data_IF_493788193215
#
_entry.id   IF_493788193215
#
_cell.length_a   1.000
_cell.length_b   1.000
_cell.length_c   1.000
_cell.angle_alpha   90.00
_cell.angle_beta   90.00
_cell.angle_gamma   90.00
#
_symmetry.space_group_name_H-M   'P 1'
#
loop_
_entity.id
_entity.type
_entity.pdbx_description
1 polymer ?
#
# COMPACT_ATOMS: atom_id res chain seq x y z
N UNK A 1 -6.01 7.70 -22.80
CA UNK A 1 -6.26 6.43 -23.55
C UNK A 1 -7.36 5.54 -23.19
N UNK A 2 -7.40 4.86 -22.07
CA UNK A 2 -8.72 4.15 -21.56
C UNK A 2 -10.15 4.88 -21.82
N UNK A 3 -10.23 6.65 -21.33
CA UNK A 3 -11.07 7.27 -21.61
C UNK A 3 -11.39 7.48 -23.24
N UNK A 4 -10.51 7.58 -24.38
CA UNK A 4 -10.61 7.60 -25.15
C UNK A 4 -11.00 6.14 -26.45
N UNK A 5 -10.68 5.45 -25.83
CA UNK A 5 -11.46 3.76 -26.07
C UNK A 5 -12.47 3.85 -25.86
N UNK A 6 -12.85 4.48 -24.94
CA UNK A 6 -14.47 4.47 -24.07
C UNK A 6 -15.66 5.45 -25.08
N UNK A 7 -14.68 6.55 -25.12
CA UNK A 7 -15.45 7.16 -26.23
C UNK A 7 -15.44 6.84 -27.63
N UNK A 8 -14.41 6.17 -28.12
CA UNK A 8 -14.19 5.66 -29.61
C UNK A 8 -15.32 4.27 -29.82
N UNK A 9 -15.32 3.30 -28.67
CA UNK A 9 -16.50 2.32 -28.57
C UNK A 9 -17.91 2.91 -28.36
N UNK A 10 -18.52 3.98 -28.43
CA UNK A 10 -19.44 4.71 -28.30
C UNK A 10 -19.95 5.26 -29.99
N UNK A 11 -19.10 5.18 -30.73
CA UNK A 11 -18.82 5.46 -31.85
C UNK A 11 -19.29 3.98 -32.92
N UNK A 12 -17.44 3.78 -33.06
CA UNK A 12 -17.17 2.30 -33.37
C UNK A 12 -16.01 1.64 -32.91
N UNK A 13 -15.99 0.32 -32.98
CA UNK A 13 -15.20 -0.72 -32.20
C UNK A 13 -14.00 -0.44 -33.38
N UNK A 14 -13.78 0.13 -34.64
CA UNK A 14 -12.76 0.35 -35.95
C UNK A 14 -11.82 1.53 -35.38
N UNK A 15 -12.61 2.48 -34.41
CA UNK A 15 -11.68 3.70 -33.86
C UNK A 15 -11.37 3.33 -32.50
N UNK A 16 -11.26 1.87 -31.84
CA UNK A 16 -10.03 2.14 -30.82
C UNK A 16 -9.42 1.45 -31.16
N UNK A 17 -8.25 2.30 -30.18
CA UNK A 17 -6.83 1.85 -30.39
C UNK A 17 -6.31 0.55 -29.83
N UNK A 18 -5.51 -0.01 -30.90
CA UNK A 18 -5.37 -1.23 -30.80
C UNK A 18 -4.63 -2.07 -29.59
N UNK A 19 -3.81 -1.27 -28.91
CA UNK A 19 -2.90 -0.87 -27.60
C UNK A 19 -4.04 -0.40 -26.63
N UNK A 20 -5.20 -0.54 -26.66
CA UNK A 20 -6.47 -0.02 -25.61
C UNK A 20 -6.55 -1.28 -24.53
N UNK A 21 -6.87 -2.44 -24.65
CA UNK A 21 -6.89 -3.56 -23.96
C UNK A 21 -5.51 -4.22 -23.73
N UNK A 22 -4.62 -4.23 -23.70
CA UNK A 22 -3.05 -4.18 -23.68
C UNK A 22 -2.93 -3.12 -22.18
N UNK A 23 -2.99 -1.43 -22.45
CA UNK A 23 -2.48 -0.86 -21.34
C UNK A 23 -3.85 -0.60 -20.52
N UNK A 24 -5.47 -1.01 -20.66
CA UNK A 24 -6.08 -1.83 -19.59
C UNK A 24 -6.09 -2.92 -18.75
N UNK A 25 -5.02 -3.85 -19.56
CA UNK A 25 -4.74 -4.81 -18.24
C UNK A 25 -3.98 -4.65 -16.78
N UNK A 26 -4.43 -5.17 -15.92
CA UNK A 26 -3.94 -4.53 -14.58
C UNK A 26 -2.47 -5.03 -14.60
N UNK A 27 -2.01 -5.98 -15.05
CA UNK A 27 -0.38 -5.84 -15.41
C UNK A 27 0.24 -5.59 -15.72
N UNK A 28 0.08 -4.58 -16.89
CA UNK A 28 0.70 -3.73 -17.93
C UNK A 28 1.84 -2.95 -17.47
N UNK A 29 1.66 -2.54 -16.10
CA UNK A 29 2.83 -1.92 -15.65
C UNK A 29 4.34 -2.03 -14.91
N UNK A 30 3.82 -3.52 -14.55
CA UNK A 30 5.11 -4.85 -14.35
C UNK A 30 5.58 -5.28 -15.98
N UNK A 31 4.40 -5.84 -16.64
CA UNK A 31 4.98 -5.96 -17.70
C UNK A 31 5.68 -5.39 -18.85
N UNK A 32 5.82 -4.14 -18.64
CA UNK A 32 6.67 -2.79 -19.50
C UNK A 32 7.74 -2.85 -18.31
N UNK A 33 7.86 -2.87 -17.48
CA UNK A 33 9.30 -2.99 -16.27
C UNK A 33 9.91 -4.21 -17.00
N UNK A 34 9.23 -5.23 -17.03
CA UNK A 34 10.29 -6.65 -17.43
C UNK A 34 10.92 -6.54 -18.84
N UNK A 35 10.00 -5.72 -19.63
CA UNK A 35 10.44 -5.69 -20.91
C UNK A 35 11.38 -4.76 -21.31
N UNK A 36 11.38 -3.62 -20.22
CA UNK A 36 12.64 -3.04 -20.28
C UNK A 36 13.85 -3.40 -19.15
N UNK A 37 13.80 -4.13 -18.23
CA UNK A 37 14.83 -5.11 -17.44
C UNK A 37 15.37 -6.65 -18.26
N UNK A 38 14.38 -6.54 -19.49
CA UNK A 38 15.10 -7.81 -19.80
C UNK A 38 14.43 -9.22 -19.22
N UNK A 39 13.77 -9.09 -17.95
CA UNK A 39 13.37 -10.32 -16.66
C UNK A 39 12.00 -11.15 -17.54
N UNK A 40 12.20 -12.50 -17.22
CA UNK A 40 11.38 -13.39 -18.08
C UNK A 40 11.27 -14.16 -17.21
N UNK A 41 10.83 -13.65 -15.61
CA UNK A 41 10.43 -14.66 -14.49
C UNK A 41 9.03 -14.50 -14.56
N UNK A 42 7.89 -14.58 -13.11
CA UNK A 42 6.73 -14.54 -12.89
C UNK A 42 6.05 -12.86 -12.99
N UNK A 43 5.18 -12.83 -13.33
CA UNK A 43 4.62 -11.45 -13.84
C UNK A 43 3.27 -11.73 -13.50
N UNK A 44 2.47 -10.86 -12.95
CA UNK A 44 1.04 -10.64 -12.23
C UNK A 44 0.89 -9.72 -11.51
N UNK A 45 -0.36 -9.66 -11.64
CA UNK A 45 -0.74 -7.96 -10.95
C UNK A 45 -2.23 -8.58 -9.62
N UNK A 46 -1.77 -8.07 -8.28
CA UNK A 46 -2.60 -8.52 -7.58
C UNK A 46 -3.83 -7.37 -6.75
N UNK A 47 -4.70 -7.66 -6.95
CA UNK A 47 -5.77 -6.67 -6.52
C UNK A 47 -6.69 -7.02 -5.15
N UNK A 48 -6.42 -6.43 -4.21
CA UNK A 48 -6.75 -6.51 -2.63
C UNK A 48 -6.95 -5.56 -2.10
N UNK A 49 -7.16 -4.32 -3.03
CA UNK A 49 -7.95 -3.01 -2.49
C UNK A 49 -7.18 -2.13 -1.83
N UNK A 50 -7.14 -1.44 -0.75
CA UNK A 50 -6.00 -0.62 0.05
C UNK A 50 -4.68 -1.42 0.17
N UNK A 51 -4.91 -2.90 0.74
CA UNK A 51 -3.67 -4.03 0.96
C UNK A 51 -2.91 -4.20 -0.45
N UNK A 52 -3.01 -4.21 -1.56
CA UNK A 52 -3.15 -4.43 -2.68
C UNK A 52 -1.46 -4.52 -2.42
N UNK A 53 -0.31 -3.21 -2.04
CA UNK A 53 0.76 -3.57 -2.24
C UNK A 53 1.59 -4.50 -1.18
N UNK A 54 0.40 -4.78 0.16
CA UNK A 54 1.10 -5.71 0.62
C UNK A 54 0.44 -7.15 0.40
N UNK A 55 0.03 -7.84 -0.39
CA UNK A 55 -0.12 -8.86 -0.55
C UNK A 55 0.80 -9.31 -2.23
N UNK A 56 1.06 -7.79 -2.76
CA UNK A 56 2.46 -8.06 -4.00
C UNK A 56 3.37 -8.34 -3.09
N UNK A 57 4.17 -7.78 -2.16
CA UNK A 57 4.76 -7.86 -1.39
C UNK A 57 5.35 -9.59 -0.52
N UNK A 58 4.25 -9.90 0.16
CA UNK A 58 4.18 -11.24 0.74
C UNK A 58 4.06 -12.41 -0.33
N UNK A 59 3.67 -11.94 -1.53
CA UNK A 59 3.57 -13.23 -2.51
C UNK A 59 5.66 -13.35 -3.63
N UNK A 60 5.87 -11.81 -3.39
CA UNK A 60 6.69 -11.78 -4.16
C UNK A 60 8.12 -12.72 -3.40
N UNK A 61 7.73 -12.72 -2.32
CA UNK A 61 9.07 -13.00 -0.84
C UNK A 61 9.03 -15.06 -1.36
N UNK A 62 8.25 -15.47 -1.76
CA UNK A 62 7.92 -16.67 -2.50
C UNK A 62 8.24 -17.27 -3.60
N UNK A 63 8.38 -16.59 -4.76
CA UNK A 63 8.02 -17.23 -6.48
C UNK A 63 9.26 -17.34 -6.74
N UNK A 64 10.27 -16.26 -6.51
CA UNK A 64 11.78 -16.63 -7.50
C UNK A 64 12.57 -16.20 -6.15
N UNK A 65 14.19 -16.29 -7.13
CA UNK A 65 15.54 -15.86 -6.27
C UNK A 65 14.92 -14.02 -6.32
N UNK A 66 14.58 -13.51 -7.30
CA UNK A 66 14.36 -12.33 -7.51
C UNK A 66 13.08 -11.42 -7.59
N UNK A 67 12.19 -10.52 -6.97
CA UNK A 67 11.30 -10.33 -7.41
C UNK A 67 11.38 -8.31 -7.22
N UNK A 68 10.82 -8.04 -8.48
CA UNK A 68 10.29 -6.91 -8.20
C UNK A 68 9.03 -6.72 -7.81
N UNK A 69 8.34 -5.91 -7.06
CA UNK A 69 6.98 -5.92 -6.44
C UNK A 69 6.90 -4.58 -5.57
N UNK A 70 5.16 -4.47 -5.34
CA UNK A 70 4.95 -3.29 -4.51
C UNK A 70 3.52 -2.76 -5.73
N UNK A 71 3.54 -1.20 -5.72
CA UNK A 71 2.16 -1.08 -6.08
C UNK A 71 2.29 0.41 -6.74
N UNK A 72 0.92 1.22 -7.38
CA UNK A 72 0.95 2.23 -8.18
C UNK A 72 -0.69 2.40 -8.14
N UNK A 73 -0.68 4.04 -7.80
CA UNK A 73 -2.07 4.34 -8.06
C UNK A 73 -2.08 5.73 -8.48
N UNK A 74 -3.02 5.87 -9.21
CA UNK A 74 -3.18 7.34 -9.87
C UNK A 74 -4.92 7.65 -10.33
N UNK A 75 -5.74 7.80 -8.91
CA UNK A 75 -7.16 8.02 -9.26
C UNK A 75 -7.93 9.01 -8.62
N UNK A 76 -6.88 10.26 -8.66
CA UNK A 76 -7.01 11.64 -8.67
C UNK A 76 -6.95 12.15 -10.02
N UNK A 77 -6.60 11.44 -10.88
CA UNK A 77 -6.67 11.68 -12.41
C UNK A 77 -8.05 11.71 -12.74
N UNK A 78 -9.06 13.12 -13.57
CA UNK A 78 -9.57 12.96 -13.82
C UNK A 78 -10.11 12.40 -15.03
N UNK A 79 -11.07 11.35 -14.83
CA UNK A 79 -11.55 10.52 -16.04
C UNK A 79 -11.85 11.57 -16.81
N UNK A 80 -11.15 11.97 -17.49
CA UNK A 80 -11.95 13.16 -18.40
C UNK A 80 -12.58 12.92 -19.89
N UNK A 81 -13.60 12.68 -19.31
CA UNK A 81 -14.76 12.58 -20.55
C UNK A 81 -14.96 14.35 -20.70
N UNK A 82 -15.43 15.00 -21.72
CA UNK A 82 -15.63 16.21 -22.29
C UNK A 82 -16.56 17.36 -20.91
N UNK A 83 -17.74 15.93 -20.46
CA UNK A 83 -19.18 16.62 -19.45
C UNK A 83 -18.70 16.16 -17.83
N UNK A 84 -17.77 15.40 -17.92
CA UNK A 84 -17.40 14.99 -16.27
C UNK A 84 -16.21 15.43 -15.79
N UNK A 85 -15.93 16.13 -15.08
CA UNK A 85 -14.95 17.26 -14.56
C UNK A 85 -13.87 16.51 -12.80
N UNK A 86 -15.09 15.44 -12.60
CA UNK A 86 -14.99 14.31 -11.51
C UNK A 86 -14.37 13.37 -11.59
N UNK A 87 -12.86 13.32 -11.10
CA UNK A 87 -12.52 11.39 -10.94
C UNK A 87 -13.86 10.61 -10.38
N UNK A 88 -14.13 9.24 -10.89
CA UNK A 88 -14.90 8.25 -10.72
C UNK A 88 -14.59 8.44 -9.21
N UNK A 89 -13.66 7.85 -8.97
CA UNK A 89 -13.09 7.40 -7.95
C UNK A 89 -13.14 8.27 -6.48
N UNK A 90 -12.95 9.64 -7.16
CA UNK A 90 -13.64 10.97 -5.90
C UNK A 90 -14.69 10.74 -5.50
N UNK A 91 -15.40 10.87 -6.23
CA UNK A 91 -17.22 11.48 -6.63
C UNK A 91 -17.42 10.16 -5.64
N UNK A 92 -17.38 8.93 -6.41
CA UNK A 92 -17.40 7.71 -5.52
C UNK A 92 -17.33 7.48 -3.90
N UNK A 93 -15.79 7.50 -3.59
CA UNK A 93 -15.45 7.94 -2.16
C UNK A 93 -16.23 8.92 -1.55
N UNK A 94 -16.55 10.06 -2.21
CA UNK A 94 -17.40 11.17 -1.61
C UNK A 94 -18.60 10.52 -1.64
N UNK A 95 -19.39 10.22 -2.19
CA UNK A 95 -20.71 9.83 -2.12
C UNK A 95 -20.99 8.34 -0.70
N UNK A 96 -20.21 7.73 -0.55
CA UNK A 96 -20.29 6.56 0.60
C UNK A 96 -19.42 7.35 1.78
N UNK A 97 -19.17 8.62 1.80
CA UNK A 97 -18.42 9.19 3.07
C UNK A 97 -17.73 9.01 3.50
N UNK A 98 -16.54 8.42 2.45
CA UNK A 98 -15.04 7.84 3.45
C UNK A 98 -14.20 9.01 3.29
N UNK A 99 -14.17 10.29 2.51
CA UNK A 99 -13.13 11.19 2.17
C UNK A 99 -13.36 12.27 3.54
N UNK A 100 -12.42 13.40 4.19
CA UNK A 100 -12.16 13.96 5.24
C UNK A 100 -13.03 15.13 4.36
N UNK A 101 -14.35 16.38 5.07
CA UNK A 101 -14.82 17.37 4.44
C UNK A 101 -14.01 18.33 5.40
N UNK A 102 -12.80 18.26 5.80
CA UNK A 102 -11.94 19.72 6.27
C UNK A 102 -11.49 20.15 5.31
N UNK A 103 -12.45 20.45 4.35
CA UNK A 103 -11.89 22.13 3.50
C UNK A 103 -11.09 23.03 3.43
N UNK A 104 -11.60 23.54 4.67
CA UNK A 104 -10.96 25.04 5.22
C UNK A 104 -9.11 24.52 6.05
N UNK A 105 -8.88 23.25 5.66
CA UNK A 105 -7.93 23.35 6.85
C UNK A 105 -6.98 21.90 6.29
N UNK A 106 -6.87 21.74 4.71
CA UNK A 106 -6.41 20.72 3.97
C UNK A 106 -5.14 20.26 3.96
N UNK A 107 -4.64 20.86 4.55
CA UNK A 107 -2.81 20.61 5.06
C UNK A 107 -2.97 19.70 6.24
N UNK A 108 -3.99 19.79 7.67
CA UNK A 108 -4.10 18.86 8.38
C UNK A 108 -5.35 18.10 8.13
N UNK A 109 -6.10 17.88 7.18
CA UNK A 109 -7.63 16.86 6.73
C UNK A 109 -7.23 15.29 6.84
N UNK A 110 -5.94 14.61 6.55
CA UNK A 110 -5.50 13.76 7.12
C UNK A 110 -4.83 13.36 8.50
N UNK A 111 -5.83 12.85 9.76
CA UNK A 111 -4.96 13.47 10.86
C UNK A 111 -5.50 11.68 11.48
N UNK A 112 -4.46 10.53 11.39
CA UNK A 112 -4.52 9.22 11.43
C UNK A 112 -4.82 9.28 13.30
N UNK A 113 -5.90 8.63 13.80
CA UNK A 113 -6.00 8.42 15.58
C UNK A 113 -6.40 9.44 16.18
N UNK A 114 -6.34 10.91 15.60
CA UNK A 114 -7.05 12.34 15.73
C UNK A 114 -8.36 11.91 16.26
N UNK A 115 -8.72 12.87 17.61
CA UNK A 115 -9.79 12.56 18.13
C UNK A 115 -11.50 13.77 17.03
N UNK A 116 -10.87 13.98 16.37
CA UNK A 116 -11.47 14.94 15.45
C UNK A 116 -11.36 14.33 14.05
N UNK A 117 -11.02 13.14 13.72
CA UNK A 117 -10.89 12.70 12.41
C UNK A 117 -12.62 12.47 11.92
N UNK A 118 -11.93 12.62 10.61
CA UNK A 118 -13.36 12.57 9.94
C UNK A 118 -13.61 11.48 8.38
N UNK A 119 -12.44 11.44 8.25
CA UNK A 119 -12.33 10.33 6.93
C UNK A 119 -10.89 10.47 6.58
N UNK A 120 -10.44 9.70 5.81
CA UNK A 120 -9.25 9.56 4.22
C UNK A 120 -9.09 10.97 3.28
N UNK A 121 -7.72 11.25 3.50
CA UNK A 121 -7.33 12.35 2.48
C UNK A 121 -7.04 10.98 1.12
N UNK A 122 -7.31 11.85 0.09
CA UNK A 122 -6.79 10.58 -0.73
C UNK A 122 -5.55 10.91 -1.37
N UNK A 123 -4.65 10.26 -1.98
CA UNK A 123 -3.28 10.51 -2.48
C UNK A 123 -3.16 9.95 -3.37
N UNK A 124 -1.71 9.74 -4.72
CA UNK A 124 -1.69 9.22 -5.28
C UNK A 124 0.23 9.18 -5.23
N UNK A 125 0.38 7.98 -5.57
CA UNK A 125 2.03 7.60 -5.78
C UNK A 125 2.41 6.21 -6.50
N UNK A 126 3.30 6.02 -6.18
CA UNK A 126 3.66 4.69 -6.49
C UNK A 126 5.57 3.92 -5.87
N UNK A 127 5.31 2.88 -5.24
CA UNK A 127 6.28 2.32 -4.34
C UNK A 127 6.74 1.11 -4.95
N UNK A 128 8.30 0.73 -5.17
CA UNK A 128 8.71 -0.67 -5.29
C UNK A 128 9.41 -0.97 -4.27
N UNK A 129 10.07 -2.20 -4.24
CA UNK A 129 10.58 -3.17 -3.73
C UNK A 129 11.38 -3.99 -3.95
N UNK A 130 12.83 -4.61 -4.39
CA UNK A 130 13.36 -5.47 -5.06
C UNK A 130 13.54 -6.42 -4.11
N UNK A 131 12.53 -7.50 -3.51
CA UNK A 131 13.11 -8.81 -2.90
C UNK A 131 13.68 -9.95 -3.37
N UNK A 132 14.82 -10.28 -3.26
CA UNK A 132 16.21 -11.01 -2.92
C UNK A 132 16.26 -12.38 -2.15
N UNK A 133 16.47 -13.19 -2.99
CA UNK A 133 17.36 -14.94 -1.88
C UNK A 133 18.88 -14.15 -1.13
N UNK A 134 18.57 -14.26 -0.15
CA UNK A 134 19.81 -12.92 1.20
C UNK A 134 21.26 -13.95 0.78
N UNK A 135 21.54 -15.50 0.32
CA UNK A 135 22.56 -15.43 -0.26
C UNK A 135 23.03 -15.36 -1.42
N UNK A 136 21.85 -15.00 -2.68
CA UNK A 136 22.03 -14.62 -3.88
C UNK A 136 22.76 -13.35 -3.97
N UNK A 137 21.92 -12.33 -3.21
CA UNK A 137 22.45 -10.99 -2.88
C UNK A 137 23.91 -10.88 -2.08
N UNK A 138 24.66 -11.97 -1.34
CA UNK A 138 25.26 -11.29 -0.71
C UNK A 138 26.49 -11.89 -1.90
N UNK A 139 26.48 -13.26 -2.58
CA UNK A 139 27.47 -13.26 -3.52
C UNK A 139 27.23 -12.56 -4.55
N UNK A 140 26.48 -11.85 -5.03
CA UNK A 140 26.58 -10.61 -6.23
C UNK A 140 26.93 -9.34 -5.04
N UNK A 141 27.55 -9.10 -4.20
CA UNK A 141 27.66 -8.17 -3.02
C UNK A 141 26.44 -6.68 -3.47
N UNK A 142 25.21 -6.99 -3.64
CA UNK A 142 24.11 -6.37 -3.11
C UNK A 142 24.13 -5.89 -1.88
N UNK A 143 23.93 -4.44 -2.04
CA UNK A 143 23.50 -3.57 -0.71
C UNK A 143 21.98 -3.99 -0.18
N UNK A 144 22.35 -4.36 1.29
CA UNK A 144 20.94 -4.85 1.99
C UNK A 144 20.19 -3.80 2.83
N UNK A 145 19.46 -3.56 2.44
CA UNK A 145 18.75 -2.52 3.27
C UNK A 145 17.43 -3.15 4.76
N UNK A 146 17.35 -4.33 4.28
CA UNK A 146 16.63 -4.78 5.31
C UNK A 146 15.93 -6.09 5.57
N UNK A 147 15.30 -6.94 5.55
CA UNK A 147 15.18 -8.06 6.28
C UNK A 147 13.51 -8.44 6.06
N UNK A 148 13.09 -9.02 5.07
CA UNK A 148 11.85 -9.20 5.33
C UNK A 148 11.45 -10.60 6.14
N UNK A 149 11.37 -10.52 7.31
CA UNK A 149 11.16 -11.87 8.69
C UNK A 149 9.81 -12.12 7.93
N UNK A 150 8.52 -11.84 8.02
CA UNK A 150 7.05 -12.40 7.23
C UNK A 150 6.43 -11.91 7.28
N UNK A 151 5.08 -11.92 7.16
CA UNK A 151 3.52 -11.39 7.12
C UNK A 151 2.42 -11.95 6.96
N UNK A 152 1.17 -12.02 7.00
CA UNK A 152 0.27 -12.46 7.04
C UNK A 152 -0.97 -11.67 5.94
N UNK A 153 -2.16 -12.68 6.04
CA UNK A 153 -3.53 -11.79 5.00
C UNK A 153 -4.41 -12.69 5.95
N UNK A 154 -5.28 -12.56 6.48
CA UNK A 154 -6.82 -12.15 6.70
C UNK A 154 -8.10 -11.70 5.90
N UNK A 155 -9.25 -12.43 6.23
CA UNK A 155 -10.27 -11.63 6.02
C UNK A 155 -11.50 -11.00 6.82
N UNK A 156 -11.71 -10.20 6.54
CA UNK A 156 -12.72 -9.90 7.83
C UNK A 156 -14.46 -10.58 7.78
N UNK A 157 -14.66 -11.27 6.71
CA UNK A 157 -16.03 -12.02 6.34
C UNK A 157 -17.15 -11.54 6.92
N UNK A 158 -17.35 -10.12 7.13
CA UNK A 158 -18.05 -9.81 7.70
C UNK A 158 -19.23 -8.64 6.99
N UNK A 159 -18.61 -7.41 6.12
CA UNK A 159 -19.19 -6.46 5.60
C UNK A 159 -18.37 -5.79 4.57
N UNK A 160 -19.01 -5.67 3.44
CA UNK A 160 -18.69 -4.77 2.08
C UNK A 160 -17.69 -3.24 2.57
N UNK A 161 -17.60 -2.88 3.44
CA UNK A 161 -17.09 -1.97 3.52
C UNK A 161 -16.97 -1.66 5.11
N UNK A 162 -17.23 -2.46 5.60
CA UNK A 162 -16.76 -2.25 7.08
C UNK A 162 -16.09 -3.19 8.01
N UNK A 163 -14.87 -2.86 8.86
CA UNK A 163 -14.10 -4.39 9.42
C UNK A 163 -15.56 -5.03 10.55
N UNK A 164 -14.75 -6.45 10.60
CA UNK A 164 -15.57 -7.00 12.01
C UNK A 164 -15.66 -5.60 12.99
N UNK A 165 -16.60 -5.80 13.91
CA UNK A 165 -16.98 -5.26 14.67
C UNK A 165 -15.68 -5.15 16.15
N UNK A 166 -15.31 -6.39 16.07
CA UNK A 166 -14.43 -6.63 17.29
C UNK A 166 -12.77 -6.68 17.01
N UNK A 167 -12.28 -6.02 15.64
CA UNK A 167 -11.67 -6.15 14.97
C UNK A 167 -10.40 -7.29 14.99
N UNK A 168 -11.36 -8.23 14.95
CA UNK A 168 -11.01 -9.83 15.01
C UNK A 168 -10.00 -10.08 13.69
N UNK A 169 -10.24 -10.04 12.48
CA UNK A 169 -9.40 -10.28 11.21
C UNK A 169 -8.06 -9.61 11.48
N UNK A 170 -7.58 -8.33 12.12
CA UNK A 170 -7.01 -7.24 12.04
C UNK A 170 -5.81 -7.99 13.00
N UNK A 171 -6.46 -8.38 14.21
CA UNK A 171 -5.54 -9.03 15.84
C UNK A 171 -5.27 -10.12 15.05
N UNK A 172 -5.93 -11.20 14.63
CA UNK A 172 -5.61 -12.51 13.71
C UNK A 172 -4.48 -12.23 12.68
N UNK A 173 -4.69 -11.46 11.58
CA UNK A 173 -3.29 -11.07 10.69
C UNK A 173 -1.79 -10.79 11.61
N UNK A 174 -2.32 -9.95 13.05
CA UNK A 174 -0.96 -9.35 13.27
C UNK A 174 -0.12 -10.15 14.11
N UNK A 175 -1.11 -11.44 14.98
CA UNK A 175 -0.81 -12.78 15.18
C UNK A 175 -0.18 -13.70 14.48
N UNK A 176 -0.92 -13.64 13.57
CA UNK A 176 -0.17 -14.62 12.20
C UNK A 176 1.00 -14.50 11.77
N UNK A 177 1.28 -12.95 11.59
CA UNK A 177 2.27 -12.37 10.93
C UNK A 177 3.37 -12.36 12.38
N UNK A 178 3.37 -12.40 13.16
CA UNK A 178 4.25 -12.55 13.93
C UNK A 178 4.90 -14.22 14.23
N UNK A 179 4.02 -14.63 13.94
CA UNK A 179 4.14 -16.12 14.11
C UNK A 179 4.77 -16.95 13.31
N UNK A 180 4.84 -16.43 11.82
CA UNK A 180 5.34 -16.41 10.57
C UNK A 180 6.98 -15.50 10.36
N UNK A 181 6.89 -14.70 11.51
CA UNK A 181 8.21 -13.92 10.94
C UNK A 181 9.19 -14.52 12.27
N UNK A 182 8.49 -15.32 13.18
CA UNK A 182 9.45 -15.63 14.43
C UNK A 182 9.67 -14.01 15.42
N UNK A 183 8.98 -13.61 15.46
CA UNK A 183 9.60 -12.19 15.64
C UNK A 183 8.69 -11.75 17.02
N UNK A 184 9.80 -11.99 18.24
CA UNK A 184 8.89 -11.45 19.49
C UNK A 184 8.45 -10.26 19.42
N UNK A 185 7.30 -9.96 20.23
CA UNK A 185 6.34 -8.65 20.27
C UNK A 185 7.30 -7.78 21.13
N UNK A 186 8.29 -8.10 21.90
CA UNK A 186 8.82 -6.81 22.32
C UNK A 186 9.97 -7.02 21.47
N UNK A 187 10.27 -6.79 20.64
CA UNK A 187 11.25 -6.70 19.95
C UNK A 187 10.76 -5.70 18.66
N UNK A 188 9.48 -5.35 18.23
CA UNK A 188 9.21 -4.83 17.78
C UNK A 188 8.94 -3.64 18.27
N UNK A 189 9.73 -2.24 17.63
CA UNK A 189 9.82 -1.24 18.22
C UNK A 189 9.18 -0.07 17.00
N UNK A 190 8.60 -0.40 16.18
CA UNK A 190 7.88 0.57 15.32
C UNK A 190 6.89 -0.50 14.37
N UNK A 191 5.76 0.27 14.47
CA UNK A 191 4.44 0.21 13.44
C UNK A 191 4.58 1.43 12.81
N UNK A 192 4.48 1.21 11.15
CA UNK A 192 3.53 2.13 10.60
C UNK A 192 2.24 1.70 10.34
N UNK A 193 1.51 2.08 10.96
CA UNK A 193 -0.37 1.58 11.09
C UNK A 193 -1.04 2.18 9.64
N UNK A 194 -2.00 1.25 9.47
CA UNK A 194 -2.67 1.29 7.96
C UNK A 194 -3.67 3.25 8.66
N UNK A 195 -4.47 3.24 9.68
CA UNK A 195 -4.94 4.37 10.58
C UNK A 195 -5.26 5.42 9.20
N UNK A 196 -6.31 5.42 8.73
CA UNK A 196 -7.39 5.99 7.20
C UNK A 196 -7.17 7.50 7.82
N UNK A 197 -7.26 7.57 9.04
CA UNK A 197 -8.08 9.10 9.35
C UNK A 197 -9.54 8.76 9.38
N UNK A 198 -10.02 7.45 9.43
CA UNK A 198 -11.52 7.00 9.42
C UNK A 198 -12.01 6.49 11.28
N UNK A 199 -12.93 7.02 11.79
CA UNK A 199 -13.72 6.85 12.67
C UNK A 199 -13.44 5.37 13.70
N UNK A 200 -14.14 4.09 12.44
CA UNK A 200 -14.19 2.64 13.00
C UNK A 200 -13.02 2.24 12.75
N UNK A 201 -12.21 2.36 12.13
CA UNK A 201 -10.92 1.40 11.60
C UNK A 201 -9.72 2.24 12.21
N UNK A 202 -9.63 2.99 12.81
CA UNK A 202 -8.77 3.65 13.69
C UNK A 202 -8.94 3.10 15.01
N UNK A 203 -9.89 2.98 15.66
CA UNK A 203 -10.12 2.29 16.46
C UNK A 203 -10.25 1.13 16.71
N UNK A 204 -10.71 0.17 16.09
CA UNK A 204 -10.37 -1.53 15.95
C UNK A 204 -8.66 -1.70 15.57
N UNK A 205 -8.39 -0.95 14.89
CA UNK A 205 -6.64 -0.95 14.76
C UNK A 205 -5.53 -0.80 15.81
N UNK A 206 -6.40 0.67 16.72
CA UNK A 206 -5.90 0.74 17.73
C UNK A 206 -5.84 -0.38 18.71
N UNK A 207 -6.85 -1.09 19.14
CA UNK A 207 -7.59 -1.87 20.12
C UNK A 207 -6.68 -2.98 19.53
N UNK A 208 -6.24 -3.54 18.61
CA UNK A 208 -5.62 -4.70 18.00
C UNK A 208 -4.29 -4.98 18.33
N UNK A 209 -3.61 -3.02 18.20
CA UNK A 209 -2.11 -2.67 18.00
C UNK A 209 -1.92 -3.13 20.10
N UNK A 210 -2.89 -2.53 20.40
CA UNK A 210 -3.49 -2.45 22.11
C UNK A 210 -2.86 -4.24 22.28
N UNK A 211 -3.46 -5.18 22.07
CA UNK A 211 -3.98 -6.31 22.77
C UNK A 211 -2.66 -7.00 21.45
N UNK A 212 -1.95 -6.61 20.87
CA UNK A 212 -0.44 -7.67 20.18
C UNK A 212 0.41 -6.77 21.21
N UNK A 213 0.67 -5.68 21.18
CA UNK A 213 1.83 -5.16 21.61
C UNK A 213 2.01 -4.24 22.89
N UNK A 214 0.49 -4.13 23.90
CA UNK A 214 0.44 -3.44 24.59
C UNK A 214 1.25 -2.91 26.38
N UNK A 215 1.85 -4.53 26.08
CA UNK A 215 2.99 -4.67 27.33
C UNK A 215 4.60 -4.27 26.68
N UNK A 216 4.61 -3.43 25.54
CA UNK A 216 6.13 -2.86 24.89
C UNK A 216 5.97 -1.37 25.03
N UNK A 217 6.84 -0.90 26.37
CA UNK A 217 6.68 0.69 26.04
C UNK A 217 7.67 1.16 24.88
N UNK A 218 8.40 -0.04 24.59
CA UNK A 218 9.65 0.98 23.19
C UNK A 218 8.94 1.13 21.96
N UNK A 219 7.80 0.18 22.01
CA UNK A 219 6.88 0.43 20.58
C UNK A 219 6.14 2.17 20.06
N UNK A 220 6.92 2.30 18.66
CA UNK A 220 6.67 3.34 18.36
C UNK A 220 5.81 3.03 17.36
N UNK A 221 4.40 4.29 17.16
CA UNK A 221 3.52 3.90 16.35
C UNK A 221 2.95 5.25 15.76
N UNK A 222 3.10 4.94 14.27
CA UNK A 222 2.52 6.32 13.44
C UNK A 222 1.55 5.98 12.24
N UNK A 223 1.35 7.04 11.30
CA UNK A 223 1.03 6.53 9.84
C UNK A 223 1.27 7.72 9.09
N UNK A 224 2.64 7.07 8.24
CA UNK A 224 2.44 8.12 6.86
C UNK A 224 1.15 8.70 5.99
N UNK A 225 0.46 8.31 6.06
CA UNK A 225 -1.15 8.92 5.58
C UNK A 225 -1.25 10.27 6.14
N UNK A 226 -0.67 10.57 6.67
CA UNK A 226 -0.71 12.36 7.14
C UNK A 226 0.06 12.89 6.88
N UNK A 227 0.92 12.55 5.89
CA UNK A 227 1.81 13.41 5.20
C UNK A 227 1.74 13.29 3.64
N UNK A 228 1.17 11.99 3.37
CA UNK A 228 0.92 11.83 1.98
C UNK A 228 -0.33 11.61 1.66
N UNK A 229 -1.37 11.80 2.24
CA UNK A 229 -2.55 11.05 2.25
C UNK A 229 -2.40 9.24 2.13
N UNK A 230 -3.90 8.68 1.64
CA UNK A 230 -4.17 7.21 2.03
C UNK A 230 -3.81 6.83 0.11
N UNK A 231 -2.77 6.30 -0.26
CA UNK A 231 -2.27 5.89 -1.59
C UNK A 231 -3.02 4.87 -2.43
N UNK A 232 -4.47 4.49 -1.57
CA UNK A 232 -5.17 3.32 -2.03
C UNK A 232 -4.27 2.06 -2.41
N UNK A 233 -4.35 1.36 -3.34
CA UNK A 233 -3.12 0.32 -4.10
C UNK A 233 -1.67 0.57 -3.66
N UNK A 234 -1.31 1.62 -3.78
CA UNK A 234 0.17 2.07 -3.40
C UNK A 234 0.39 1.84 -2.16
N UNK A 235 -0.23 2.45 -1.19
CA UNK A 235 0.29 2.86 0.32
C UNK A 235 1.26 1.78 1.04
N UNK A 236 0.73 0.43 0.84
CA UNK A 236 1.69 -0.38 1.26
C UNK A 236 2.93 -0.56 0.78
N UNK A 237 3.05 -0.32 -0.48
CA UNK A 237 4.60 -0.66 -0.87
C UNK A 237 5.72 1.11 -0.65
N UNK A 238 4.74 2.21 -0.72
CA UNK A 238 5.15 3.10 -0.20
C UNK A 238 5.69 3.12 1.55
N UNK A 239 4.48 2.72 2.12
CA UNK A 239 4.63 2.89 3.57
C UNK A 239 5.62 1.99 4.10
N UNK A 240 6.07 0.84 3.33
CA UNK A 240 7.08 -0.34 3.62
C UNK A 240 8.30 0.71 3.52
N UNK A 241 8.89 1.25 1.88
CA UNK A 241 9.97 2.62 1.88
C UNK A 241 10.23 2.91 3.05
N UNK A 242 8.93 3.57 3.60
CA UNK A 242 9.15 4.58 4.34
C UNK A 242 9.56 4.25 5.65
N UNK A 243 8.69 2.92 6.12
CA UNK A 243 9.42 1.86 7.17
C UNK A 243 10.89 1.17 7.14
N UNK A 244 11.39 0.79 6.05
CA UNK A 244 12.98 0.56 6.61
C UNK A 244 13.73 1.71 6.46
N UNK A 245 13.18 3.45 5.67
CA UNK A 245 14.49 4.13 5.45
C UNK A 245 14.04 5.00 7.37
N UNK A 246 13.06 4.28 8.26
CA UNK A 246 12.98 5.29 9.35
C UNK A 246 14.43 4.12 10.31
N UNK A 247 14.84 3.56 10.26
CA UNK A 247 16.26 2.58 10.96
C UNK A 247 17.04 2.60 10.17
N UNK A 248 16.91 3.92 9.11
CA UNK A 248 18.12 5.13 8.67
C UNK A 248 18.93 5.68 9.20
N UNK A 249 18.87 6.84 10.13
CA UNK A 249 19.19 7.22 11.06
C UNK A 249 18.09 8.35 11.98
N UNK A 250 16.55 7.82 11.52
CA UNK A 250 15.81 9.12 11.70
C UNK A 250 14.18 8.34 12.57
N UNK A 251 14.01 8.69 13.76
CA UNK A 251 12.26 8.51 14.46
C UNK A 251 11.99 9.68 14.08
N UNK A 252 10.63 9.37 12.97
CA UNK A 252 10.07 10.35 12.21
C UNK A 252 8.97 10.83 13.21
N UNK A 253 8.96 12.86 13.85
CA UNK A 253 8.21 12.91 14.08
C UNK A 253 6.82 13.02 12.83
N UNK A 254 5.38 13.26 12.97
CA UNK A 254 4.39 13.54 11.93
C UNK A 254 4.72 14.99 11.19
N UNK A 255 5.71 15.31 10.61
CA UNK A 255 5.97 16.46 9.67
C UNK A 255 6.94 16.60 8.55
N UNK A 256 6.48 16.34 7.05
CA UNK A 256 7.46 16.97 5.88
C UNK A 256 8.17 15.82 5.56
N UNK A 257 8.77 15.57 4.67
CA UNK A 257 10.10 15.22 3.56
C UNK A 257 9.43 14.35 2.25
N UNK A 258 10.25 14.80 1.27
CA UNK A 258 10.55 14.37 -0.19
C UNK A 258 11.09 13.15 -0.33
N UNK A 259 10.34 11.87 -0.80
CA UNK A 259 10.61 10.81 -0.89
C UNK A 259 12.06 10.64 -2.28
N UNK A 260 12.98 10.41 -1.75
CA UNK A 260 14.59 10.43 -2.60
C UNK A 260 14.49 8.87 -3.58
N UNK A 261 14.84 9.36 -4.82
CA UNK A 261 14.78 8.29 -6.33
C UNK A 261 15.60 7.01 -6.01
N UNK A 262 15.91 5.99 -4.60
CA UNK A 262 16.36 4.44 -4.63
C UNK A 262 15.88 3.56 -4.89
N UNK A 263 15.99 2.68 -5.43
CA UNK A 263 15.61 1.67 -5.58
C UNK A 263 15.98 0.48 -4.12
N UNK A 264 14.77 0.23 -3.31
CA UNK A 264 15.11 -0.54 -2.26
C UNK A 264 14.80 -1.80 -2.29
N UNK A 265 16.28 -2.36 -1.76
CA UNK A 265 16.45 -4.59 -2.10
C UNK A 265 16.03 -4.65 -0.38
N UNK A 266 15.26 -5.83 -0.61
CA UNK A 266 15.04 -6.55 0.97
C UNK A 266 15.06 -7.88 0.78
N UNK A 267 14.96 -8.62 1.84
CA UNK A 267 15.17 -10.25 1.50
C UNK A 267 13.91 -11.04 2.12
N UNK A 268 13.45 -12.26 1.79
CA UNK A 268 12.75 -13.42 2.29
C UNK A 268 13.18 -14.39 2.89
N UNK A 269 12.98 -14.84 3.81
CA UNK A 269 13.52 -15.98 4.40
C UNK A 269 12.01 -17.22 3.75
N UNK A 270 13.11 -18.26 2.85
CA UNK A 270 11.89 -19.81 2.92
C UNK A 270 12.46 -20.80 4.10
N UNK A 271 11.19 -20.62 4.90
CA UNK A 271 11.01 -21.76 5.11
C UNK A 271 10.90 -23.17 4.79
#
# INVERSE_FOLDING_TARGET
>A
MVSDNLEALRTSYKKINPFGVPFATTNMGSAILAMDLGWMGPNYSISTACATSNFCILNAANDADMMLCGGSDSMIVPICTRNFPLSFCLGGFTACRALSQRNADPTKASRPCDIDRDGFVMGEGAGALLLEELEHAKRRGANIYAEFLGGSISCDSYHVTQPHPEGAGITLCMENALAQSGVAREDVNYINAHATSTKAEDVLEYHALARCFGQNPELKVNSTKSMIGHLLGAAGAVEAVATIQVNSTLAFASCNYHIIQDMLIMYAHHT
#
